data_IF_180534874856
#
_entry.id   IF_180534874856
#
_cell.length_a   1.000
_cell.length_b   1.000
_cell.length_c   1.000
_cell.angle_alpha   90.00
_cell.angle_beta   90.00
_cell.angle_gamma   90.00
#
_symmetry.space_group_name_H-M   'P 1'
#
loop_
_entity.id
_entity.type
_entity.pdbx_description
1 polymer ?
#
# COMPACT_ATOMS: atom_id res chain seq x y z
N UNK A 1 0.57 8.73 5.90
CA UNK A 1 1.28 8.79 4.78
C UNK A 1 3.12 8.77 4.76
N UNK A 2 3.46 7.29 4.24
CA UNK A 2 4.80 7.21 3.95
C UNK A 2 5.06 6.40 2.51
N UNK A 3 6.24 7.08 2.43
CA UNK A 3 6.80 6.49 0.93
C UNK A 3 7.32 4.31 1.20
N UNK A 4 7.13 3.74 -0.21
CA UNK A 4 7.41 2.84 0.00
C UNK A 4 8.69 2.54 -0.19
N UNK A 5 9.70 2.15 0.36
CA UNK A 5 10.65 1.55 0.76
C UNK A 5 11.85 0.65 0.35
N UNK A 6 10.78 -0.63 1.52
CA UNK A 6 11.02 -1.93 1.76
C UNK A 6 10.24 -2.72 0.98
N UNK A 7 9.07 -1.83 0.35
CA UNK A 7 7.80 -3.14 -0.40
C UNK A 7 6.84 -2.73 0.24
N UNK A 8 5.42 -3.07 0.05
CA UNK A 8 4.73 -2.70 0.44
C UNK A 8 3.85 -3.75 1.71
N UNK A 9 4.53 -5.04 1.86
CA UNK A 9 4.47 -6.47 2.35
C UNK A 9 5.06 -5.84 3.55
N UNK A 10 6.34 -5.03 3.82
CA UNK A 10 6.74 -4.39 5.21
C UNK A 10 6.48 -2.91 5.65
N UNK A 11 6.08 -1.97 4.39
CA UNK A 11 5.87 -0.59 4.88
C UNK A 11 4.21 -0.58 5.53
N UNK A 12 3.61 -1.44 4.86
CA UNK A 12 2.10 -1.47 5.20
C UNK A 12 1.58 -1.71 6.79
N UNK A 13 2.64 -2.66 7.23
CA UNK A 13 2.12 -3.78 8.30
C UNK A 13 2.76 -2.69 9.46
N UNK A 14 3.96 -2.02 9.15
CA UNK A 14 4.48 -1.11 9.87
C UNK A 14 4.00 0.79 10.02
N UNK A 15 3.21 0.90 9.10
CA UNK A 15 2.04 1.87 8.89
C UNK A 15 1.05 1.55 10.08
N UNK A 16 0.06 0.29 9.98
CA UNK A 16 -0.63 0.04 10.34
C UNK A 16 0.02 0.03 12.42
N UNK A 17 0.92 -0.65 12.40
CA UNK A 17 1.18 -0.59 13.88
C UNK A 17 1.60 0.92 14.27
N UNK A 18 2.32 1.76 13.56
CA UNK A 18 2.53 3.28 14.07
C UNK A 18 1.22 3.68 14.59
N UNK A 19 0.18 3.12 14.05
CA UNK A 19 -1.15 3.84 14.14
C UNK A 19 -2.81 3.01 14.68
N UNK A 20 -1.86 2.29 15.38
CA UNK A 20 -2.92 1.24 15.73
C UNK A 20 -3.79 0.69 15.42
N UNK A 21 -4.04 0.30 14.68
CA UNK A 21 -4.89 -0.05 13.10
C UNK A 21 -4.26 -1.57 12.73
N UNK A 22 -5.34 -2.42 12.73
CA UNK A 22 -5.27 -3.29 11.30
C UNK A 22 -5.49 -3.13 9.91
N UNK A 23 -5.38 -4.13 8.86
CA UNK A 23 -5.25 -3.51 7.81
C UNK A 23 -5.72 -4.70 6.57
N UNK A 24 -6.73 -4.22 5.66
CA UNK A 24 -7.22 -5.41 4.65
C UNK A 24 -6.89 -5.12 3.02
N UNK A 25 -6.34 -5.93 2.30
CA UNK A 25 -5.43 -5.40 1.10
C UNK A 25 -6.60 -6.29 0.31
N UNK A 26 -6.62 -5.69 -1.05
CA UNK A 26 -7.31 -6.48 -2.21
C UNK A 26 -5.88 -6.74 -3.35
N UNK A 27 -5.28 -8.31 -3.44
CA UNK A 27 -4.64 -8.26 -3.96
C UNK A 27 -4.83 -8.03 -5.63
N UNK A 28 -6.28 -8.11 -6.04
CA UNK A 28 -6.50 -7.91 -7.25
C UNK A 28 -6.13 -6.39 -7.65
N UNK A 29 -6.09 -5.72 -7.15
CA UNK A 29 -6.35 -4.04 -7.10
C UNK A 29 -4.68 -3.56 -7.10
N UNK A 30 -3.53 -4.31 -6.05
CA UNK A 30 -2.59 -3.75 -6.29
C UNK A 30 -1.92 -3.37 -7.73
N UNK A 31 -1.37 -2.34 -7.81
CA UNK A 31 -1.07 -1.90 -9.36
C UNK A 31 -0.12 -2.87 -9.58
N UNK A 32 0.54 -3.20 -10.86
CA UNK A 32 1.54 -3.81 -10.86
C UNK A 32 2.29 -3.25 -12.39
N UNK A 33 3.59 -3.01 -12.19
CA UNK A 33 4.30 -3.05 -13.95
C UNK A 33 4.08 -4.42 -14.90
N UNK A 34 4.25 -3.79 -15.80
CA UNK A 34 3.55 -4.77 -16.95
C UNK A 34 5.14 -6.24 -17.03
N UNK A 35 4.38 -7.27 -16.86
CA UNK A 35 5.74 -8.62 -16.57
C UNK A 35 5.78 -8.89 -14.80
N UNK A 36 5.63 -7.75 -13.90
CA UNK A 36 5.74 -8.20 -12.52
C UNK A 36 5.13 -9.12 -11.69
N UNK A 37 5.04 -10.01 -11.13
CA UNK A 37 4.32 -10.95 -10.56
C UNK A 37 4.05 -10.18 -9.03
N UNK A 38 2.85 -10.42 -8.36
CA UNK A 38 2.35 -10.01 -7.47
C UNK A 38 3.34 -9.75 -6.23
N UNK A 39 3.79 -11.28 -5.82
CA UNK A 39 5.01 -11.07 -4.56
C UNK A 39 5.99 -9.98 -4.97
N UNK A 40 6.36 -10.05 -6.69
CA UNK A 40 7.52 -8.68 -6.48
C UNK A 40 7.00 -7.24 -6.39
N UNK A 41 5.67 -7.69 -6.87
CA UNK A 41 4.95 -5.75 -6.31
C UNK A 41 4.59 -5.80 -4.70
N UNK A 42 4.63 -6.45 -4.36
CA UNK A 42 4.43 -6.91 -2.85
C UNK A 42 6.04 -6.30 -2.19
N UNK A 43 6.75 -6.70 -2.96
CA UNK A 43 8.43 -7.09 -2.00
C UNK A 43 9.79 -6.55 -2.76
N UNK A 44 9.24 -6.09 -4.22
CA UNK A 44 10.55 -5.04 -4.60
C UNK A 44 10.16 -3.45 -3.63
N UNK A 45 11.15 -2.81 -3.03
CA UNK A 45 11.72 -1.78 -2.40
C UNK A 45 11.74 -0.52 -3.16
N UNK A 46 12.06 -1.24 -4.32
CA UNK A 46 13.05 -0.18 -5.00
C UNK A 46 11.55 0.86 -5.81
N UNK A 47 10.80 0.65 -6.06
CA UNK A 47 9.75 1.55 -7.09
C UNK A 47 10.02 2.52 -6.13
N UNK A 48 9.65 3.08 -4.89
CA UNK A 48 9.57 4.51 -4.57
C UNK A 48 8.24 5.19 -4.54
N UNK A 49 7.14 4.19 -4.64
CA UNK A 49 6.09 4.75 -4.89
C UNK A 49 5.36 5.58 -3.16
N UNK A 50 3.76 6.06 -3.46
CA UNK A 50 3.41 6.55 -1.80
C UNK A 50 2.26 5.32 -1.46
N UNK A 51 2.33 5.48 0.08
CA UNK A 51 1.36 5.06 0.81
C UNK A 51 0.62 6.21 1.65
N UNK A 52 -0.87 6.19 1.57
CA UNK A 52 -1.72 7.14 2.06
C UNK A 52 -3.01 6.32 2.41
N UNK A 53 -3.73 7.16 3.47
CA UNK A 53 -4.69 6.67 4.46
C UNK A 53 -5.43 7.80 4.32
N UNK A 54 -6.56 7.42 3.66
CA UNK A 54 -8.06 8.81 3.61
C UNK A 54 -9.25 8.68 4.40
N UNK A 55 -10.24 9.47 4.81
CA UNK A 55 -11.66 9.02 5.26
C UNK A 55 -11.55 8.16 4.00
N UNK A 56 -13.00 7.72 3.86
CA UNK A 56 -13.46 7.32 2.29
C UNK A 56 -14.53 7.96 2.26
N UNK A 57 -14.91 9.31 3.22
CA UNK A 57 -16.07 10.30 2.51
C UNK A 57 -14.95 11.40 1.80
N UNK A 58 -13.86 11.89 1.77
CA UNK A 58 -12.76 12.39 1.07
C UNK A 58 -12.92 11.77 0.11
N UNK A 59 -12.55 11.03 -0.29
CA UNK A 59 -12.28 9.66 -1.78
C UNK A 59 -13.14 10.56 -2.65
N UNK A 60 -14.21 10.19 -2.92
CA UNK A 60 -14.76 10.88 -4.24
C UNK A 60 -14.28 12.51 -4.38
N UNK A 61 -14.20 13.28 -3.66
CA UNK A 61 -13.56 14.53 -3.86
C UNK A 61 -11.84 14.27 -4.42
N UNK A 62 -11.05 13.81 -3.45
CA UNK A 62 -10.10 14.05 -4.03
C UNK A 62 -9.77 13.01 -5.08
N UNK A 63 -10.47 12.10 -5.14
CA UNK A 63 -9.78 11.79 -6.97
C UNK A 63 -10.41 11.99 -7.88
N UNK A 64 -11.13 12.54 -7.70
CA UNK A 64 -11.74 13.63 -9.13
C UNK A 64 -11.00 14.73 -9.47
N UNK A 65 -10.36 15.55 -8.50
CA UNK A 65 -9.19 16.64 -8.32
C UNK A 65 -8.06 16.11 -8.44
N UNK A 66 -7.38 14.79 -8.11
CA UNK A 66 -6.17 14.11 -8.64
C UNK A 66 -6.22 13.72 -9.61
N UNK A 67 -6.98 13.19 -10.93
CA UNK A 67 -7.28 12.88 -11.94
C UNK A 67 -7.10 13.76 -12.78
N UNK A 68 -7.84 15.07 -12.24
CA UNK A 68 -7.53 16.76 -12.99
C UNK A 68 -6.24 17.12 -13.34
N UNK A 69 -5.97 17.56 -11.71
CA UNK A 69 -4.48 17.76 -11.39
C UNK A 69 -3.35 16.53 -12.25
N UNK A 70 -3.39 15.15 -12.16
CA UNK A 70 -2.16 14.38 -12.64
C UNK A 70 -3.09 13.55 -13.17
N UNK A 71 -3.22 13.75 -14.68
CA UNK A 71 -3.93 12.70 -15.08
C UNK A 71 -3.41 11.31 -15.81
N UNK A 72 -1.79 11.31 -15.68
CA UNK A 72 -1.01 10.51 -15.93
C UNK A 72 -0.32 9.30 -14.56
N UNK A 73 -1.03 10.03 -13.23
CA UNK A 73 0.02 9.41 -12.26
C UNK A 73 -1.42 9.07 -11.43
N UNK A 74 -1.20 7.55 -11.81
CA UNK A 74 -2.66 6.76 -11.08
C UNK A 74 -2.78 6.97 -9.66
N UNK A 75 -4.08 7.24 -8.63
CA UNK A 75 -4.08 6.83 -7.44
C UNK A 75 -4.77 5.67 -7.47
N UNK A 76 -4.36 4.92 -6.99
CA UNK A 76 -5.23 3.39 -6.63
C UNK A 76 -5.53 2.95 -4.90
N UNK A 77 -7.10 2.63 -4.93
CA UNK A 77 -7.63 1.93 -3.88
C UNK A 77 -7.11 0.87 -3.46
N UNK A 78 -5.94 0.46 -2.86
CA UNK A 78 -5.65 -1.07 -2.79
C UNK A 78 -6.02 -2.19 -1.43
N UNK A 79 -7.02 -1.01 -0.54
CA UNK A 79 -7.44 -1.73 0.26
C UNK A 79 -7.69 -0.38 1.79
N UNK A 80 -8.21 -0.91 2.96
CA UNK A 80 -8.42 -0.35 4.40
C UNK A 80 -8.08 -0.53 5.59
N UNK A 81 -7.73 0.31 6.05
CA UNK A 81 -7.60 0.21 7.39
C UNK A 81 -8.39 -0.29 8.69
N UNK A 82 -8.78 -1.63 9.37
CA UNK A 82 -9.27 -1.73 10.30
C UNK A 82 -9.09 -1.09 11.49
N UNK A 83 -9.98 -1.92 12.45
CA UNK A 83 -9.86 -1.72 14.28
C UNK A 83 -8.74 -2.62 13.75
N UNK A 84 -7.58 -2.54 15.39
CA UNK A 84 -6.49 -3.27 15.70
C UNK A 84 -7.33 -4.37 16.62
N UNK A 85 -7.78 -5.18 16.02
CA UNK A 85 -8.33 -6.53 16.11
C UNK A 85 -7.34 -8.03 15.77
N UNK A 86 -6.50 -8.49 16.90
CA UNK A 86 -5.54 -9.27 16.95
C UNK A 86 -4.31 -9.43 16.03
N UNK A 87 -3.99 -10.80 16.30
CA UNK A 87 -3.29 -11.01 14.45
C UNK A 87 -3.37 -10.42 13.63
N UNK A 88 -2.45 -9.57 13.25
CA UNK A 88 -2.22 -8.96 11.48
C UNK A 88 -1.84 -10.14 10.66
N UNK A 89 -2.54 -10.02 9.44
CA UNK A 89 -2.22 -10.64 8.40
C UNK A 89 -0.95 -10.52 7.83
N UNK A 90 -0.08 -11.46 8.49
CA UNK A 90 1.15 -11.27 7.81
C UNK A 90 1.50 -11.52 6.35
N UNK A 91 1.62 -10.11 5.68
CA UNK A 91 1.97 -9.99 4.38
C UNK A 91 3.28 -10.79 4.18
N UNK A 92 3.39 -11.72 3.19
CA UNK A 92 4.89 -12.50 2.99
C UNK A 92 5.60 -11.59 1.62
N UNK A 93 6.84 -11.14 1.64
CA UNK A 93 7.47 -10.32 1.09
C UNK A 93 8.29 -9.38 1.90
N UNK A 94 8.61 -8.33 1.08
CA UNK A 94 10.05 -7.61 1.29
C UNK A 94 11.37 -7.76 1.44
N UNK A 95 11.71 -6.48 0.86
CA UNK A 95 13.34 -6.40 0.96
C UNK A 95 14.08 -6.70 2.80
N UNK A 96 15.08 -7.55 2.58
CA UNK A 96 15.60 -7.48 4.37
C UNK A 96 16.81 -7.69 3.56
N UNK A 97 18.34 -6.93 3.92
CA UNK A 97 19.56 -6.91 3.68
C UNK A 97 19.87 -8.50 4.84
N UNK A 98 19.37 -8.78 5.90
CA UNK A 98 20.08 -9.63 6.65
C UNK A 98 19.20 -11.32 6.59
N UNK A 99 18.28 -11.62 5.65
CA UNK A 99 17.58 -12.54 5.56
C UNK A 99 17.57 -12.80 4.22
N UNK A 100 18.54 -13.99 4.03
CA UNK A 100 18.75 -14.76 2.62
C UNK A 100 17.74 -15.67 2.80
#
# INVERSE_FOLDING_TARGET
>A
MMDLSDGLAKDLPRLAKASDCGFRIDSNRIPKTRGCTLEQALGDGEDFELLLTLSPKLWPQLSAQWNAAFPKLPLTVIGQLTESTGKQAALTGGWDPFTS
#
